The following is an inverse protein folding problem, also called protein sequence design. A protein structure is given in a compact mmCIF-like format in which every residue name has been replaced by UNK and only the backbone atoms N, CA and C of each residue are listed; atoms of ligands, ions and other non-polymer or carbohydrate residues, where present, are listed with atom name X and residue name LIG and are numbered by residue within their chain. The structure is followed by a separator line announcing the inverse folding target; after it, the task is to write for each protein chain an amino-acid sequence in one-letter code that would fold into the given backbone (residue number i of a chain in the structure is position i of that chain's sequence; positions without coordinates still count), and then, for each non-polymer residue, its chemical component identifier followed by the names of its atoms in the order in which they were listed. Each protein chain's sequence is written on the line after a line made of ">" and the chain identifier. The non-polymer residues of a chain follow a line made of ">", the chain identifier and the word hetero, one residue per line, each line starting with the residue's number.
data_IF_259361762401
#
_entry.id   IF_259361762401
#
_cell.length_a   1.000
_cell.length_b   1.000
_cell.length_c   1.000
_cell.angle_alpha   90.00
_cell.angle_beta   90.00
_cell.angle_gamma   90.00
#
_symmetry.space_group_name_H-M   'P 1'
#
loop_
_entity.id
_entity.type
_entity.pdbx_description
1 polymer ?
#
# COMPACT_ATOMS: atom_id res chain seq x y z
N UNK A 1 -14.11 -0.47 0.60
CA UNK A 1 -12.36 -0.27 0.29
C UNK A 1 -12.12 0.98 -1.11
N UNK A 2 -13.36 0.11 -1.95
CA UNK A 2 -13.65 0.96 -3.34
C UNK A 2 -14.77 1.94 -3.11
N UNK A 3 -14.88 2.77 -3.96
CA UNK A 3 -15.52 3.98 -4.01
C UNK A 3 -17.09 3.51 -4.29
N UNK A 4 -16.87 3.10 -5.43
CA UNK A 4 -18.07 2.83 -6.18
C UNK A 4 -19.11 1.72 -5.02
N UNK A 5 -18.55 0.64 -4.20
CA UNK A 5 -19.13 0.16 -3.32
C UNK A 5 -19.85 0.96 -1.81
N UNK A 6 -19.03 2.20 -1.43
CA UNK A 6 -18.97 2.97 -0.77
C UNK A 6 -20.26 4.60 -1.24
N UNK A 7 -20.12 4.53 -2.34
CA UNK A 7 -21.22 5.37 -2.65
C UNK A 7 -22.70 4.61 -2.65
N UNK A 8 -22.37 3.13 -2.93
CA UNK A 8 -23.80 2.55 -3.14
C UNK A 8 -24.07 1.84 -1.55
N UNK A 9 -23.22 1.61 -1.27
CA UNK A 9 -23.37 1.93 0.46
C UNK A 9 -24.21 2.99 1.01
N UNK A 10 -23.61 4.59 0.44
CA UNK A 10 -24.37 5.59 0.69
C UNK A 10 -25.88 5.86 0.19
N UNK A 11 -25.85 5.86 -1.01
CA UNK A 11 -27.18 5.72 -1.64
C UNK A 11 -27.98 4.53 -1.02
N UNK A 12 -28.15 3.68 -0.74
CA UNK A 12 -28.61 2.68 0.00
C UNK A 12 -29.21 3.16 1.40
N UNK A 13 -28.34 3.78 2.03
CA UNK A 13 -28.41 3.77 3.83
C UNK A 13 -28.75 5.28 4.42
N UNK A 14 -28.58 6.29 3.18
CA UNK A 14 -28.54 7.51 3.19
C UNK A 14 -28.90 8.48 2.03
N UNK A 15 -29.71 8.60 1.54
CA UNK A 15 -30.62 8.38 0.01
C UNK A 15 -30.19 10.12 0.30
N UNK A 16 -30.73 10.96 1.23
CA UNK A 16 -30.83 12.43 1.08
C UNK A 16 -29.40 13.02 1.21
N UNK A 17 -28.30 11.82 1.34
CA UNK A 17 -26.94 12.52 1.26
C UNK A 17 -26.78 12.35 -0.26
N UNK A 18 -27.20 11.44 -1.05
CA UNK A 18 -26.99 10.99 -2.23
C UNK A 18 -27.77 11.99 -3.59
N UNK A 19 -29.36 12.32 -2.74
CA UNK A 19 -29.85 12.96 -3.81
C UNK A 19 -29.10 15.06 -3.79
N UNK A 20 -28.89 15.06 -2.67
CA UNK A 20 -27.92 16.55 -2.73
C UNK A 20 -26.52 16.16 -3.08
N UNK A 21 -25.86 15.11 -3.48
CA UNK A 21 -24.59 15.41 -3.65
C UNK A 21 -24.02 15.78 -5.14
N UNK A 22 -23.65 17.21 -5.30
CA UNK A 22 -23.31 17.55 -6.73
C UNK A 22 -21.85 17.07 -6.98
N UNK A 23 -20.93 16.58 -5.64
CA UNK A 23 -19.41 16.49 -6.23
C UNK A 23 -19.20 15.07 -5.41
N UNK A 24 -18.39 14.22 -5.84
CA UNK A 24 -17.72 12.80 -5.34
C UNK A 24 -16.21 13.80 -5.42
N UNK A 25 -15.20 13.30 -4.36
CA UNK A 25 -14.05 13.50 -4.27
C UNK A 25 -13.51 12.93 -3.74
N UNK A 26 -12.22 12.25 -4.16
CA UNK A 26 -10.97 11.74 -2.90
C UNK A 26 -10.55 12.26 -2.19
N UNK A 27 -10.07 11.87 -0.94
CA UNK A 27 -9.58 12.72 0.50
C UNK A 27 -8.35 13.94 0.33
N UNK A 28 -8.06 13.19 -1.26
CA UNK A 28 -6.41 14.18 -1.49
C UNK A 28 -6.92 15.07 -2.49
N UNK A 29 -7.93 14.77 -3.40
CA UNK A 29 -8.32 16.13 -4.25
C UNK A 29 -9.35 16.93 -3.34
N UNK A 30 -10.37 16.38 -2.33
CA UNK A 30 -10.56 17.33 -1.49
C UNK A 30 -10.02 18.41 -1.04
N UNK A 31 -9.01 17.78 -0.38
CA UNK A 31 -7.92 19.17 0.24
C UNK A 31 -7.18 19.77 -0.75
N UNK A 32 -6.77 19.47 -2.10
CA UNK A 32 -6.38 20.22 -3.22
C UNK A 32 -7.56 21.14 -3.86
N UNK A 33 -8.85 20.84 -3.80
CA UNK A 33 -10.15 21.67 -3.86
C UNK A 33 -10.01 22.89 -2.54
N UNK A 34 -10.01 22.31 -1.51
CA UNK A 34 -9.57 23.64 -0.31
C UNK A 34 -8.61 24.40 -0.79
N UNK A 35 -6.95 24.09 -1.58
CA UNK A 35 -6.34 25.05 -1.77
C UNK A 35 -6.67 25.82 -2.89
N UNK A 36 -6.69 25.00 -3.79
CA UNK A 36 -7.42 26.30 -5.25
C UNK A 36 -8.70 26.09 -5.83
N UNK A 37 -9.70 25.67 -5.42
CA UNK A 37 -11.07 25.58 -5.98
C UNK A 37 -11.13 24.85 -6.91
N UNK A 38 -10.48 24.23 -7.92
CA UNK A 38 -10.59 23.35 -8.89
C UNK A 38 -11.35 22.11 -8.43
N UNK A 39 -11.95 21.34 -9.22
CA UNK A 39 -12.73 19.72 -8.82
C UNK A 39 -12.07 19.12 -10.42
N UNK A 40 -11.23 18.08 -10.06
CA UNK A 40 -10.63 17.06 -10.74
C UNK A 40 -9.94 16.00 -9.92
N UNK A 41 -9.73 15.09 -10.58
CA UNK A 41 -9.01 13.73 -10.03
C UNK A 41 -7.80 13.37 -11.41
N UNK A 42 -6.96 12.13 -10.95
CA UNK A 42 -5.86 11.94 -11.86
C UNK A 42 -6.64 10.45 -11.86
N UNK A 43 -5.77 9.85 -13.18
CA UNK A 43 -6.22 8.81 -13.45
C UNK A 43 -5.96 7.15 -12.65
N UNK A 44 -5.08 7.60 -12.01
CA UNK A 44 -4.06 6.59 -11.26
C UNK A 44 -5.22 6.51 -9.90
N UNK A 45 -5.50 7.53 -9.01
CA UNK A 45 -6.41 7.34 -8.17
C UNK A 45 -8.11 7.03 -8.92
N UNK A 46 -8.70 7.28 -9.87
CA UNK A 46 -9.61 6.73 -10.42
C UNK A 46 -9.90 5.71 -10.78
N UNK A 47 -8.86 5.05 -11.05
CA UNK A 47 -8.80 3.46 -10.99
C UNK A 47 -9.42 2.63 -9.43
N UNK A 48 -8.36 3.17 -8.92
CA UNK A 48 -9.58 2.72 -7.59
C UNK A 48 -10.95 3.05 -6.89
N UNK A 49 -11.73 4.04 -7.75
CA UNK A 49 -12.93 3.82 -7.59
C UNK A 49 -13.76 2.60 -8.21
N UNK A 50 -12.86 1.51 -8.83
CA UNK A 50 -13.92 0.85 -9.67
C UNK A 50 -14.83 1.36 -10.96
N UNK A 51 -14.76 2.70 -11.22
CA UNK A 51 -16.07 3.49 -11.55
C UNK A 51 -15.28 3.95 -13.13
N UNK A 52 -13.69 3.69 -13.42
CA UNK A 52 -12.88 3.94 -14.10
C UNK A 52 -12.56 3.09 -15.31
N UNK A 53 -12.66 2.88 -16.10
CA UNK A 53 -12.66 2.84 -17.62
C UNK A 53 -10.94 2.94 -18.23
N UNK A 54 -10.07 1.46 -17.94
CA UNK A 54 -8.69 1.48 -17.99
C UNK A 54 -8.41 1.15 -19.34
N UNK A 55 -9.58 0.98 -20.47
CA UNK A 55 -9.60 0.50 -21.94
C UNK A 55 -9.51 1.85 -22.73
N UNK A 56 -10.39 3.18 -22.64
CA UNK A 56 -10.64 4.35 -22.52
C UNK A 56 -10.33 5.50 -22.26
N UNK A 57 -9.73 5.17 -21.08
CA UNK A 57 -9.06 6.46 -20.15
C UNK A 57 -10.39 7.46 -19.64
N UNK A 58 -11.03 6.71 -19.08
CA UNK A 58 -12.32 7.53 -18.85
C UNK A 58 -13.77 7.08 -17.55
N UNK A 59 -14.20 7.63 -17.47
CA UNK A 59 -15.30 7.28 -16.20
C UNK A 59 -16.46 6.00 -17.03
N UNK A 60 -16.13 5.22 -16.53
CA UNK A 60 -17.03 3.79 -17.57
C UNK A 60 -18.28 4.04 -17.10
N UNK A 61 -19.40 4.64 -17.83
CA UNK A 61 -20.76 4.97 -18.58
C UNK A 61 -21.96 3.71 -18.04
N UNK A 62 -21.14 2.13 -18.24
CA UNK A 62 -21.67 1.19 -18.44
C UNK A 62 -21.48 0.58 -16.35
N UNK A 63 -20.33 0.90 -15.70
CA UNK A 63 -20.49 0.97 -14.12
C UNK A 63 -21.13 1.44 -13.42
N UNK A 64 -21.28 2.97 -13.87
CA UNK A 64 -21.92 4.21 -13.49
C UNK A 64 -23.36 3.61 -12.94
N UNK A 65 -23.89 2.80 -14.48
CA UNK A 65 -25.30 3.03 -14.64
C UNK A 65 -25.66 1.94 -13.83
N UNK A 66 -24.72 0.48 -13.76
CA UNK A 66 -24.85 -0.53 -13.01
C UNK A 66 -25.10 -0.48 -11.96
N UNK A 67 -23.98 0.71 -11.28
CA UNK A 67 -23.70 0.70 -9.64
C UNK A 67 -25.00 1.75 -8.94
N UNK A 68 -25.76 2.59 -10.32
CA UNK A 68 -26.37 3.61 -10.14
C UNK A 68 -26.37 4.84 -9.83
N UNK A 69 -25.13 5.07 -9.98
CA UNK A 69 -24.19 6.59 -9.38
C UNK A 69 -23.96 7.22 -10.38
N UNK A 70 -24.49 8.98 -10.21
CA UNK A 70 -24.84 9.95 -11.54
C UNK A 70 -23.26 9.84 -11.92
N UNK A 71 -23.04 10.04 -13.52
CA UNK A 71 -21.46 10.26 -13.62
C UNK A 71 -21.28 12.05 -13.62
N UNK A 72 -22.48 12.56 -13.09
CA UNK A 72 -22.30 13.90 -13.17
C UNK A 72 -21.68 14.48 -11.85
N UNK A 73 -21.84 13.62 -10.92
CA UNK A 73 -20.86 13.73 -9.62
C UNK A 73 -19.24 13.28 -9.97
N UNK A 74 -18.86 12.27 -10.99
CA UNK A 74 -17.40 12.39 -10.78
C UNK A 74 -16.66 13.53 -11.33
N UNK A 75 -15.53 13.70 -10.83
CA UNK A 75 -14.82 14.96 -11.16
C UNK A 75 -14.24 14.42 -12.57
N UNK A 76 -13.83 16.13 -13.08
CA UNK A 76 -12.92 16.03 -14.61
C UNK A 76 -11.65 15.04 -14.01
N UNK A 77 -11.45 13.88 -15.13
CA UNK A 77 -10.19 13.46 -15.22
C UNK A 77 -8.73 14.37 -16.11
N UNK A 78 -7.96 13.78 -15.05
CA UNK A 78 -6.52 15.00 -15.89
C UNK A 78 -5.42 14.15 -15.59
N UNK A 79 -3.82 14.07 -15.99
CA UNK A 79 -2.80 13.74 -15.74
C UNK A 79 -2.69 13.78 -14.46
N UNK A 80 -0.93 12.78 -13.61
CA UNK A 80 -0.76 13.21 -12.30
C UNK A 80 -0.39 14.47 -12.33
N UNK A 81 0.19 15.04 -12.91
CA UNK A 81 1.56 16.10 -13.53
C UNK A 81 0.92 17.01 -14.00
N UNK A 82 -0.33 17.24 -14.36
CA UNK A 82 -0.95 18.34 -14.80
C UNK A 82 -1.23 19.67 -13.77
N UNK A 83 -1.15 20.67 -13.88
CA UNK A 83 -1.52 21.64 -13.14
C UNK A 83 -3.10 21.54 -12.89
N UNK A 84 -3.81 21.27 -11.65
CA UNK A 84 -5.00 21.49 -11.65
C UNK A 84 -5.45 22.69 -11.15
N UNK A 85 -4.52 24.00 -10.63
CA UNK A 85 -4.99 25.03 -10.38
C UNK A 85 -3.63 26.06 -9.59
N UNK A 86 -3.62 26.79 -8.63
CA UNK A 86 -3.25 27.94 -7.91
C UNK A 86 -3.93 28.18 -6.82
N UNK A 87 -2.95 28.10 -5.66
CA UNK A 87 -3.09 28.68 -4.29
C UNK A 87 -4.04 29.71 -4.32
N UNK A 88 -5.26 29.87 -3.66
CA UNK A 88 -6.12 31.31 -3.89
C UNK A 88 -5.81 31.88 -2.89
N UNK A 89 -6.20 33.55 -2.74
CA UNK A 89 -5.78 34.27 -1.53
C UNK A 89 -6.52 33.88 -0.11
N UNK A 90 -7.55 32.91 -0.33
CA UNK A 90 -7.98 32.50 1.12
C UNK A 90 -7.33 31.40 1.13
N UNK A 91 -6.97 30.77 0.96
CA UNK A 91 -5.95 29.49 1.27
C UNK A 91 -4.65 29.86 1.63
N UNK A 92 -3.90 30.61 0.73
CA UNK A 92 -2.94 31.47 1.47
C UNK A 92 -2.57 32.11 2.44
N UNK A 93 -3.76 32.63 3.14
CA UNK A 93 -4.13 33.15 4.33
C UNK A 93 -4.18 32.67 5.84
N UNK A 94 -4.74 31.35 5.26
CA UNK A 94 -5.22 30.08 6.36
C UNK A 94 -3.54 29.16 6.43
N UNK A 95 -2.99 29.04 5.22
CA UNK A 95 -1.81 28.11 5.13
C UNK A 95 -0.59 28.48 5.42
N UNK A 96 -0.20 29.67 5.06
CA UNK A 96 1.30 30.60 4.86
C UNK A 96 1.63 30.28 3.37
N UNK A 97 0.90 29.06 2.21
CA UNK A 97 1.90 29.31 1.28
C UNK A 97 1.25 30.29 0.37
N UNK A 98 2.36 30.39 -0.58
CA UNK A 98 2.13 32.22 -1.27
C UNK A 98 0.91 32.22 -2.36
N UNK A 99 0.25 33.11 -2.15
CA UNK A 99 -0.59 32.73 -3.44
C UNK A 99 -0.59 32.90 -4.92
N UNK A 100 -1.12 32.19 -5.80
CA UNK A 100 -0.53 31.47 -7.25
C UNK A 100 0.44 30.83 -7.68
N UNK A 101 0.45 30.02 -6.15
CA UNK A 101 1.72 28.88 -6.19
C UNK A 101 0.87 27.76 -7.18
N UNK A 102 1.36 27.44 -8.22
CA UNK A 102 1.08 25.76 -9.09
C UNK A 102 0.50 24.78 -7.88
N UNK A 103 -0.50 23.92 -8.44
CA UNK A 103 -1.06 23.20 -7.42
C UNK A 103 -0.86 21.65 -9.10
N UNK A 104 0.10 20.94 -8.71
CA UNK A 104 -0.44 19.36 -9.30
C UNK A 104 -1.75 18.79 -9.10
N UNK A 105 -2.13 17.83 -9.48
CA UNK A 105 -3.18 17.26 -9.30
C UNK A 105 -2.51 15.49 -8.44
N UNK A 106 -1.47 15.65 -8.30
CA UNK A 106 -1.08 14.06 -7.76
C UNK A 106 -1.56 13.18 -8.33
N UNK A 107 -0.73 11.77 -7.21
CA UNK A 107 -1.66 10.49 -7.32
C UNK A 107 -1.35 9.68 -6.13
N UNK A 108 -2.09 8.62 -6.62
CA UNK A 108 -2.03 7.73 -4.86
C UNK A 108 -0.97 7.77 -4.40
N UNK A 109 -0.62 7.30 -3.02
CA UNK A 109 0.38 7.01 -2.18
C UNK A 109 1.39 6.04 -2.36
N UNK A 110 0.49 4.86 -3.10
CA UNK A 110 1.34 3.32 -3.88
C UNK A 110 1.64 4.02 -4.79
N UNK A 111 1.73 4.74 -5.96
CA UNK A 111 2.41 4.71 -6.77
C UNK A 111 3.21 6.03 -6.69
N UNK A 112 3.35 6.54 -6.15
CA UNK A 112 4.52 8.05 -5.55
C UNK A 112 5.36 7.43 -4.07
N UNK A 113 4.72 6.54 -3.84
CA UNK A 113 5.85 5.43 -2.55
C UNK A 113 6.59 4.69 -3.81
N UNK A 114 6.56 4.12 -5.05
CA UNK A 114 7.33 3.00 -5.80
C UNK A 114 8.25 4.51 -6.71
N UNK A 115 7.24 5.72 -7.22
CA UNK A 115 8.30 6.48 -8.15
C UNK A 115 8.89 6.77 -7.09
N UNK A 116 8.77 7.11 -5.68
CA UNK A 116 10.19 7.74 -4.68
C UNK A 116 11.05 6.47 -4.65
N UNK A 117 10.86 5.57 -5.03
CA UNK A 117 12.12 4.46 -5.04
C UNK A 117 12.52 4.23 -6.65
N UNK A 118 12.28 4.83 -7.26
CA UNK A 118 13.16 5.28 -8.80
C UNK A 118 12.44 3.85 -9.52
N UNK A 119 11.27 3.11 -9.13
CA UNK A 119 10.56 1.94 -9.65
C UNK A 119 9.61 2.78 -10.74
N UNK A 120 10.61 2.90 -12.20
CA UNK A 120 9.95 3.78 -13.05
C UNK A 120 10.38 3.51 -14.39
N UNK A 121 11.26 2.32 -14.22
CA UNK A 121 11.37 1.03 -15.68
C UNK A 121 10.51 -0.15 -15.17
N UNK A 122 10.32 -0.77 -16.73
CA UNK A 122 10.13 -2.35 -16.78
C UNK A 122 10.36 -3.35 -15.75
N UNK A 123 9.57 -4.26 -15.07
CA UNK A 123 10.55 -4.92 -14.58
C UNK A 123 11.36 -4.44 -13.00
N UNK A 124 11.02 -3.45 -13.31
CA UNK A 124 10.64 -2.64 -11.57
C UNK A 124 10.02 -3.60 -10.70
N UNK A 125 10.78 -4.26 -9.49
CA UNK A 125 9.55 -4.90 -8.02
C UNK A 125 10.12 -3.86 -7.39
N UNK A 126 8.97 -4.00 -6.38
CA UNK A 126 8.71 -3.00 -5.24
C UNK A 126 8.12 -4.05 -4.32
N UNK A 127 8.13 -3.92 -3.08
CA UNK A 127 7.79 -4.55 -1.51
C UNK A 127 7.20 -3.56 -0.64
N UNK A 128 6.45 -3.60 -0.32
CA UNK A 128 6.21 -2.51 0.88
C UNK A 128 5.57 -3.81 1.99
N UNK A 129 6.47 -3.39 3.16
CA UNK A 129 6.12 -3.66 4.92
C UNK A 129 5.51 -2.41 5.12
N UNK A 130 4.53 -2.64 5.47
CA UNK A 130 3.95 -1.82 6.22
C UNK A 130 2.58 -2.01 6.98
N UNK A 131 1.76 -2.20 7.65
CA UNK A 131 0.33 -2.66 8.19
C UNK A 131 0.12 -3.86 7.55
N UNK A 132 -0.22 -3.89 6.35
CA UNK A 132 -0.19 -4.63 5.22
C UNK A 132 1.01 -4.96 4.41
N UNK A 133 1.16 -5.92 3.78
CA UNK A 133 2.16 -6.26 2.37
C UNK A 133 1.75 -6.27 1.50
N UNK A 134 2.12 -5.74 0.09
CA UNK A 134 2.50 -5.52 -0.96
C UNK A 134 3.48 -5.98 -1.45
N UNK A 135 3.37 -6.46 -2.88
CA UNK A 135 4.55 -6.37 -4.06
C UNK A 135 3.57 -6.33 -5.01
N UNK A 136 4.99 -5.58 -6.12
CA UNK A 136 4.20 -4.79 -7.27
C UNK A 136 5.55 -5.16 -8.28
N UNK A 137 4.79 -5.36 -9.61
CA UNK A 137 5.82 -5.66 -10.79
C UNK A 137 5.45 -4.42 -11.49
N UNK A 138 6.19 -3.95 -12.20
CA UNK A 138 6.05 -2.91 -13.32
C UNK A 138 6.44 -3.34 -15.12
N UNK A 139 5.33 -3.15 -15.26
CA UNK A 139 4.98 -3.80 -16.42
C UNK A 139 4.80 -2.46 -18.10
N UNK A 140 5.13 -2.61 -19.27
CA UNK A 140 4.42 -1.45 -20.14
C UNK A 140 3.42 -1.73 -20.53
N UNK A 141 2.58 -2.78 -20.27
CA UNK A 141 1.21 -2.83 -20.56
C UNK A 141 0.47 -2.97 -18.79
N UNK A 142 -0.85 -3.10 -19.23
CA UNK A 142 -2.38 -3.69 -18.16
C UNK A 142 -1.96 -5.39 -17.92
N UNK A 143 -1.85 -5.85 -17.04
CA UNK A 143 -2.21 -7.16 -17.03
C UNK A 143 -3.03 -7.45 -15.76
N UNK A 144 -4.01 -8.05 -16.38
CA UNK A 144 -5.18 -8.39 -15.19
C UNK A 144 -4.96 -9.47 -15.05
N UNK A 145 -5.29 -9.76 -13.63
CA UNK A 145 -5.39 -11.26 -12.98
C UNK A 145 -6.66 -11.41 -12.09
N UNK A 146 -7.40 -12.15 -12.31
CA UNK A 146 -8.50 -12.15 -10.94
C UNK A 146 -7.32 -12.29 -9.40
N UNK A 147 -6.41 -12.60 -9.44
CA UNK A 147 -5.29 -12.77 -7.99
C UNK A 147 -4.87 -11.53 -7.70
N UNK A 148 -5.15 -10.49 -8.53
CA UNK A 148 -4.03 -9.63 -8.81
C UNK A 148 -4.76 -8.12 -8.62
N UNK A 149 -4.38 -7.16 -8.29
CA UNK A 149 -4.93 -5.72 -8.71
C UNK A 149 -3.89 -5.39 -10.12
N UNK A 150 -4.53 -4.64 -11.01
CA UNK A 150 -3.55 -3.84 -11.87
C UNK A 150 -4.17 -2.35 -12.30
N UNK A 151 -2.83 -1.44 -12.02
CA UNK A 151 -2.93 -0.05 -12.05
C UNK A 151 -1.94 0.60 -12.90
N UNK A 152 -2.15 1.71 -13.57
CA UNK A 152 -1.19 2.46 -13.86
C UNK A 152 -0.55 3.42 -13.03
N UNK A 153 0.50 3.83 -13.44
CA UNK A 153 1.54 4.27 -12.91
C UNK A 153 1.70 6.06 -12.87
N UNK A 154 2.57 6.65 -12.49
CA UNK A 154 2.64 8.04 -12.83
C UNK A 154 3.30 8.48 -14.00
N UNK A 155 3.64 7.52 -14.38
CA UNK A 155 4.73 6.94 -15.12
C UNK A 155 3.87 6.99 -16.72
N UNK A 156 3.61 7.71 -17.59
CA UNK A 156 3.07 7.49 -18.92
C UNK A 156 3.58 5.67 -19.47
N UNK A 157 2.47 5.34 -19.86
CA UNK A 157 3.00 4.03 -20.14
C UNK A 157 3.41 2.78 -19.73
N UNK A 158 3.60 3.06 -18.19
CA UNK A 158 3.84 2.14 -17.59
C UNK A 158 2.97 1.87 -15.86
N UNK A 159 2.94 0.72 -16.18
CA UNK A 159 1.92 -0.47 -15.50
C UNK A 159 2.16 -1.07 -14.24
N UNK A 160 1.17 -1.51 -13.36
CA UNK A 160 1.73 -2.56 -12.08
C UNK A 160 0.25 -3.42 -11.70
N UNK A 161 1.61 -4.83 -11.50
CA UNK A 161 0.11 -5.80 -10.93
C UNK A 161 0.88 -5.34 -9.60
N UNK A 162 0.05 -5.39 -8.43
CA UNK A 162 -0.28 -5.34 -6.98
C UNK A 162 -0.69 -6.89 -6.90
N UNK A 163 0.00 -7.47 -6.02
CA UNK A 163 -0.22 -8.62 -4.82
C UNK A 163 0.16 -8.47 -3.48
N UNK A 164 -1.10 -8.33 -2.79
CA UNK A 164 -1.32 -7.82 -1.18
C UNK A 164 -1.58 -8.98 0.04
N UNK A 165 -0.65 -8.66 1.03
CA UNK A 165 -1.25 -9.41 2.18
C UNK A 165 -2.07 -9.06 3.01
N UNK A 166 -2.57 -9.50 3.59
CA UNK A 166 -3.84 -8.34 4.61
C UNK A 166 -2.91 -8.22 6.15
N UNK A 167 -2.39 -8.47 6.39
CA UNK A 167 -0.99 -8.42 7.58
C UNK A 167 0.23 -8.80 7.73
N UNK A 168 1.29 -7.61 7.51
CA UNK A 168 2.40 -7.65 7.34
C UNK A 168 3.33 -7.29 8.65
N UNK A 169 3.66 -5.85 8.78
CA UNK A 169 4.20 -5.11 10.11
C UNK A 169 3.14 -5.05 10.86
N UNK A 170 1.61 -5.32 10.85
CA UNK A 170 0.71 -5.30 11.62
C UNK A 170 1.02 -6.81 12.49
N UNK A 171 1.68 -7.95 11.77
CA UNK A 171 2.00 -9.15 12.74
C UNK A 171 2.73 -9.24 13.54
N UNK A 172 3.73 -8.25 13.80
CA UNK A 172 5.28 -8.01 14.76
C UNK A 172 4.73 -6.70 15.38
N UNK A 173 3.66 -6.27 15.02
CA UNK A 173 2.53 -5.29 15.96
C UNK A 173 1.81 -5.92 17.17
N UNK A 174 1.25 -6.71 16.52
CA UNK A 174 0.38 -7.73 17.32
C UNK A 174 1.13 -8.13 18.16
N UNK A 175 1.95 -8.92 17.52
CA UNK A 175 3.01 -9.58 18.73
C UNK A 175 3.26 -9.01 19.70
N UNK A 176 4.13 -7.89 19.35
CA UNK A 176 4.28 -6.72 20.57
C UNK A 176 3.53 -6.31 21.39
N UNK A 177 2.10 -6.23 21.12
CA UNK A 177 1.29 -5.70 21.62
C UNK A 177 0.80 -6.74 22.97
N UNK A 178 0.63 -7.76 21.91
CA UNK A 178 -0.02 -8.65 23.08
C UNK A 178 1.11 -9.49 23.79
N UNK A 179 2.59 -9.88 23.39
CA UNK A 179 3.81 -10.69 24.29
C UNK A 179 4.61 -10.06 24.49
N UNK A 180 4.72 -8.61 24.47
CA UNK A 180 5.37 -7.74 24.61
C UNK A 180 5.41 -6.34 25.64
N UNK A 181 4.45 -6.48 26.52
CA UNK A 181 3.81 -5.33 27.20
C UNK A 181 4.57 -4.56 27.93
N UNK A 182 5.39 -5.56 28.83
CA UNK A 182 6.57 -4.97 29.81
C UNK A 182 7.78 -3.82 28.67
N UNK A 183 8.15 -4.61 27.69
CA UNK A 183 9.38 -3.78 27.04
C UNK A 183 8.39 -2.52 26.46
N UNK A 184 7.18 -2.22 25.62
CA UNK A 184 6.45 -1.35 25.41
C UNK A 184 6.44 -0.43 26.10
N UNK A 185 6.40 -0.86 27.53
CA UNK A 185 5.88 0.29 28.42
C UNK A 185 6.91 0.90 29.21
N UNK A 186 8.02 0.40 29.02
CA UNK A 186 9.70 0.88 29.13
C UNK A 186 9.84 2.01 27.97
N UNK A 187 9.70 1.56 26.77
CA UNK A 187 10.04 2.09 25.70
C UNK A 187 9.43 3.76 26.03
N UNK A 188 8.20 3.25 26.30
CA UNK A 188 6.72 5.09 26.18
C UNK A 188 7.81 5.52 27.48
N UNK A 189 8.40 5.13 28.33
CA UNK A 189 8.97 5.91 29.31
C UNK A 189 10.86 6.21 28.84
N UNK A 190 10.63 6.06 27.55
CA UNK A 190 12.07 6.79 26.85
C UNK A 190 13.54 5.85 27.17
N UNK A 191 12.86 3.97 27.42
CA UNK A 191 13.77 3.54 26.86
C UNK A 191 14.02 2.56 25.59
N UNK A 192 14.39 1.28 25.51
CA UNK A 192 14.73 0.95 24.40
C UNK A 192 13.65 0.56 23.59
N UNK A 193 13.97 1.14 22.01
CA UNK A 193 12.65 0.88 21.44
C UNK A 193 12.33 -0.93 21.41
N UNK A 194 11.17 -1.63 21.69
CA UNK A 194 10.92 -2.57 21.49
C UNK A 194 11.05 -3.36 20.17
N UNK A 195 11.08 -2.73 19.09
CA UNK A 195 10.85 -3.35 17.80
C UNK A 195 13.04 -3.75 17.59
N UNK A 196 13.63 -3.24 18.34
CA UNK A 196 14.85 -3.53 17.60
C UNK A 196 15.18 -4.25 19.31
N UNK A 197 14.57 -4.26 20.13
CA UNK A 197 14.71 -5.67 21.20
C UNK A 197 14.12 -6.80 20.85
N UNK A 198 13.08 -6.79 19.45
CA UNK A 198 12.62 -7.81 18.92
C UNK A 198 13.70 -8.82 18.18
N UNK A 199 13.99 -7.48 17.43
CA UNK A 199 15.22 -7.97 16.40
C UNK A 199 16.09 -8.78 17.00
N UNK A 200 17.10 -8.16 17.98
CA UNK A 200 18.12 -8.58 18.78
C UNK A 200 17.96 -10.05 18.81
N UNK A 201 16.49 -10.28 19.59
CA UNK A 201 16.42 -11.51 20.20
C UNK A 201 16.05 -12.81 18.75
N UNK A 202 15.53 -12.01 17.86
CA UNK A 202 15.36 -13.00 16.59
C UNK A 202 16.69 -13.38 15.77
N UNK A 203 17.90 -12.37 15.92
CA UNK A 203 18.81 -12.56 15.44
C UNK A 203 19.50 -13.97 15.41
N UNK A 204 19.42 -13.89 17.08
CA UNK A 204 19.97 -15.24 17.74
C UNK A 204 19.48 -16.54 16.96
N UNK A 205 18.19 -16.34 16.78
CA UNK A 205 17.84 -17.73 16.53
C UNK A 205 18.15 -18.35 14.77
N UNK A 206 18.34 -19.69 14.58
CA UNK A 206 18.77 -19.94 13.00
C UNK A 206 17.55 -19.51 12.69
N UNK A 207 17.90 -19.80 11.04
CA UNK A 207 16.65 -19.69 9.72
C UNK A 207 15.68 -20.88 10.10
N UNK A 208 14.42 -20.82 9.38
CA UNK A 208 13.78 -21.74 9.72
C UNK A 208 13.75 -21.89 11.35
N UNK A 209 14.12 -20.76 12.33
CA UNK A 209 13.58 -21.44 13.47
C UNK A 209 13.23 -22.57 14.26
N UNK A 210 14.22 -23.44 13.64
CA UNK A 210 14.12 -24.90 14.20
C UNK A 210 12.30 -25.70 14.24
N UNK A 211 11.94 -25.34 12.75
CA UNK A 211 10.79 -25.94 12.48
C UNK A 211 9.53 -24.80 13.19
N UNK A 212 9.26 -23.83 13.95
CA UNK A 212 8.46 -23.36 14.45
C UNK A 212 8.23 -22.15 13.09
N UNK A 213 6.66 -22.29 12.87
CA UNK A 213 6.25 -21.45 11.56
C UNK A 213 4.92 -20.89 12.05
N UNK A 214 4.73 -19.38 11.36
CA UNK A 214 3.63 -18.43 11.28
C UNK A 214 3.01 -18.13 10.92
N UNK A 215 1.93 -18.53 10.70
CA UNK A 215 0.89 -17.81 9.50
C UNK A 215 0.12 -16.71 10.01
N UNK A 216 0.51 -15.79 9.30
CA UNK A 216 0.39 -14.44 9.54
C UNK A 216 -1.35 -13.63 9.17
N UNK A 217 -2.52 -14.98 9.19
CA UNK A 217 -3.56 -14.49 8.55
C UNK A 217 -4.06 -13.78 9.54
N UNK A 218 -3.97 -12.70 10.42
CA UNK A 218 -4.66 -12.47 11.62
C UNK A 218 -6.20 -11.64 11.14
N UNK A 219 -6.34 -11.44 9.67
CA UNK A 219 -7.48 -10.71 8.99
C UNK A 219 -8.06 -11.77 8.05
N UNK A 220 -7.82 -12.65 8.13
CA UNK A 220 -8.00 -13.06 6.49
C UNK A 220 -6.90 -13.08 5.77
N UNK A 221 -6.87 -13.75 4.51
CA UNK A 221 -6.44 -13.12 3.65
C UNK A 221 -6.83 -12.53 1.87
N UNK A 222 -6.06 -11.72 1.19
CA UNK A 222 -6.28 -11.34 -0.19
C UNK A 222 -5.39 -11.92 -0.73
N UNK A 223 -4.42 -11.91 -1.63
CA UNK A 223 -3.72 -12.25 -3.22
C UNK A 223 -2.79 -13.51 -1.93
N UNK A 224 -2.77 -14.65 -2.60
CA UNK A 224 -3.70 -15.04 -3.55
C UNK A 224 -4.35 -16.27 -3.51
N UNK A 225 -5.40 -16.31 -2.26
CA UNK A 225 -6.15 -16.82 -2.13
C UNK A 225 -7.63 -16.29 -1.45
N UNK A 226 -8.04 -14.73 -1.31
CA UNK A 226 -8.96 -14.12 -1.23
C UNK A 226 -9.89 -15.02 -0.34
N UNK A 227 -9.50 -15.68 0.60
CA UNK A 227 -10.24 -15.59 1.92
C UNK A 227 -9.90 -14.86 3.06
N UNK A 228 -11.68 -14.83 3.66
CA UNK A 228 -11.57 -13.89 4.62
C UNK A 228 -12.09 -14.66 6.05
N UNK A 229 -11.64 -16.09 5.65
CA UNK A 229 -11.77 -17.33 7.15
C UNK A 229 -10.56 -17.17 7.24
N UNK A 230 -9.44 -17.38 6.84
CA UNK A 230 -8.35 -17.49 7.33
C UNK A 230 -7.40 -17.00 8.39
N UNK A 231 -7.07 -17.96 9.52
CA UNK A 231 -6.54 -17.22 10.88
C UNK A 231 -4.84 -17.28 10.93
N UNK A 232 -4.46 -16.39 11.78
CA UNK A 232 -3.08 -16.97 12.23
C UNK A 232 -2.70 -17.99 13.18
N UNK A 233 -1.89 -18.69 13.12
CA UNK A 233 -1.55 -19.80 13.93
C UNK A 233 0.43 -19.73 13.80
N UNK A 234 0.43 -19.98 15.33
CA UNK A 234 1.63 -20.81 15.14
C UNK A 234 1.93 -22.43 15.34
N UNK A 235 2.35 -22.86 14.32
CA UNK A 235 2.86 -24.80 13.92
C UNK A 235 4.09 -24.87 14.25
N UNK A 236 4.18 -26.17 15.12
CA UNK A 236 5.54 -26.64 15.48
C UNK A 236 6.39 -26.63 16.54
N UNK A 237 5.59 -25.26 17.29
CA UNK A 237 6.02 -25.31 18.46
C UNK A 237 6.32 -26.25 19.53
N UNK A 238 7.52 -26.71 20.62
CA UNK A 238 7.83 -27.41 21.02
C UNK A 238 8.39 -26.60 22.57
N UNK A 239 8.85 -27.72 23.45
CA UNK A 239 9.71 -27.03 24.73
C UNK A 239 10.96 -26.24 24.76
N UNK A 240 11.39 -26.43 23.47
CA UNK A 240 12.79 -26.06 23.08
C UNK A 240 12.65 -24.69 22.97
N UNK A 241 11.61 -24.59 21.81
CA UNK A 241 11.11 -22.69 21.37
C UNK A 241 11.01 -21.97 22.72
N UNK A 242 11.94 -20.63 22.57
CA UNK A 242 11.66 -19.66 23.62
C UNK A 242 11.03 -17.91 22.37
N UNK A 243 11.33 -17.37 23.46
CA UNK A 243 10.54 -15.89 22.87
C UNK A 243 10.85 -15.47 21.20
N UNK A 244 12.35 -15.66 21.06
CA UNK A 244 13.58 -15.13 20.10
C UNK A 244 12.97 -16.46 19.21
N UNK A 245 12.57 -17.31 19.03
CA UNK A 245 12.22 -17.96 18.04
C UNK A 245 10.58 -17.60 17.40
N UNK A 246 9.51 -17.32 18.25
CA UNK A 246 8.52 -16.78 18.40
C UNK A 246 8.48 -15.38 17.52
N UNK A 247 9.37 -14.73 17.62
CA UNK A 247 9.69 -13.08 17.49
C UNK A 247 10.40 -13.74 15.52
N UNK A 248 11.25 -14.38 15.58
CA UNK A 248 11.47 -14.91 14.41
C UNK A 248 10.48 -15.29 13.59
N UNK A 249 9.74 -16.48 13.62
CA UNK A 249 9.00 -17.13 12.97
C UNK A 249 7.97 -16.31 12.76
N UNK A 250 7.41 -14.86 13.27
CA UNK A 250 6.57 -14.08 12.76
C UNK A 250 7.36 -13.67 11.62
N UNK A 251 8.58 -12.95 11.51
CA UNK A 251 9.25 -12.08 10.46
C UNK A 251 9.55 -13.06 9.30
N UNK A 252 9.37 -14.60 9.45
CA UNK A 252 9.94 -15.36 8.39
C UNK A 252 8.86 -15.69 7.66
N UNK A 253 7.28 -15.89 8.69
CA UNK A 253 6.22 -15.97 7.79
C UNK A 253 5.51 -14.82 7.30
N UNK A 254 5.58 -13.57 7.71
CA UNK A 254 5.17 -12.64 7.02
C UNK A 254 6.24 -12.79 5.28
N UNK A 255 7.59 -12.58 5.52
CA UNK A 255 8.63 -13.05 4.45
C UNK A 255 7.82 -14.45 3.45
N UNK A 256 7.73 -15.58 3.77
CA UNK A 256 6.71 -16.51 3.55
C UNK A 256 5.24 -16.21 2.70
N UNK A 257 4.56 -14.83 3.30
CA UNK A 257 3.58 -14.97 2.54
C UNK A 257 3.89 -13.57 1.85
N UNK A 258 4.51 -12.79 1.76
CA UNK A 258 5.35 -12.62 0.51
C UNK A 258 5.85 -12.90 -0.37
N UNK A 259 6.46 -13.74 -0.66
CA UNK A 259 6.75 -15.47 -1.33
C UNK A 259 5.54 -15.63 -1.84
N UNK A 260 4.47 -16.12 -1.29
CA UNK A 260 3.63 -16.81 -2.07
C UNK A 260 2.78 -15.98 -3.13
N UNK A 261 2.91 -14.05 -2.93
CA UNK A 261 2.35 -13.54 -3.72
C UNK A 261 3.62 -13.00 -4.70
N UNK A 262 5.13 -13.47 -4.63
CA UNK A 262 6.09 -13.17 -5.35
C UNK A 262 6.06 -14.32 -6.31
N UNK A 263 5.59 -15.16 -6.22
CA UNK A 263 5.76 -16.60 -6.81
C UNK A 263 5.01 -16.45 -8.21
N UNK A 264 3.48 -16.20 -8.29
CA UNK A 264 2.98 -15.66 -9.30
C UNK A 264 3.63 -14.75 -10.37
N UNK A 265 4.19 -13.48 -9.98
CA UNK A 265 5.39 -12.96 -11.31
C UNK A 265 6.38 -13.20 -11.29
N UNK A 266 7.26 -14.13 -10.24
CA UNK A 266 8.72 -14.16 -10.35
C UNK A 266 9.35 -14.53 -11.49
N UNK A 267 8.74 -15.52 -12.23
CA UNK A 267 8.77 -16.07 -13.35
C UNK A 267 7.93 -15.70 -14.83
N UNK A 268 7.35 -14.68 -14.56
CA UNK A 268 6.61 -13.58 -15.87
C UNK A 268 7.86 -13.33 -16.29
N UNK A 269 8.88 -12.44 -16.00
CA UNK A 269 9.75 -11.53 -16.59
C UNK A 269 10.79 -11.68 -15.72
N UNK A 270 12.07 -10.77 -16.17
CA UNK A 270 13.09 -11.24 -15.05
C UNK A 270 13.38 -9.85 -14.11
N UNK A 271 13.18 -10.50 -12.89
CA UNK A 271 13.40 -9.77 -11.54
C UNK A 271 14.80 -9.55 -11.29
N UNK A 272 15.69 -8.61 -10.99
CA UNK A 272 17.24 -8.82 -10.63
C UNK A 272 16.97 -8.23 -9.65
N UNK A 273 16.03 -7.22 -8.98
CA UNK A 273 16.19 -7.05 -7.57
C UNK A 273 14.89 -6.14 -7.04
N UNK A 274 14.71 -6.22 -5.93
CA UNK A 274 13.51 -6.05 -5.36
C UNK A 274 14.00 -4.69 -4.49
N UNK A 275 13.11 -3.53 -4.59
CA UNK A 275 12.71 -2.38 -3.30
C UNK A 275 11.91 -2.47 -2.29
N UNK A 276 12.48 -2.44 -1.01
CA UNK A 276 11.72 -2.20 0.25
C UNK A 276 11.16 -0.72 0.39
N UNK A 277 9.93 -0.85 0.81
CA UNK A 277 9.16 0.53 1.29
C UNK A 277 8.45 0.34 2.09
N UNK A 278 8.40 1.35 3.12
CA UNK A 278 7.40 1.04 4.61
C UNK A 278 8.31 0.76 5.78
N UNK A 279 7.58 0.70 7.22
CA UNK A 279 8.22 0.42 8.40
C UNK A 279 8.58 -0.64 8.50
N UNK A 280 8.82 -2.13 8.06
CA UNK A 280 9.41 -2.81 8.18
C UNK A 280 10.61 -3.46 7.46
N UNK A 281 11.07 -2.76 6.58
CA UNK A 281 11.84 -2.05 5.82
C UNK A 281 13.10 -1.48 7.01
N UNK A 282 12.59 -0.79 7.74
CA UNK A 282 13.86 -0.13 8.61
C UNK A 282 14.59 -1.27 9.23
N UNK A 283 14.21 -2.64 9.85
CA UNK A 283 14.59 -3.76 10.30
C UNK A 283 15.61 -4.58 9.54
N UNK A 284 17.15 -4.21 9.78
CA UNK A 284 18.01 -4.55 8.65
C UNK A 284 17.74 -6.13 8.54
N UNK A 285 17.49 -6.79 9.87
CA UNK A 285 17.05 -8.73 9.74
C UNK A 285 15.84 -8.81 9.49
N UNK A 286 15.08 -8.52 9.25
CA UNK A 286 13.86 -8.13 8.16
C UNK A 286 14.10 -8.22 6.88
N UNK A 287 15.11 -7.15 6.20
CA UNK A 287 15.77 -7.35 4.98
C UNK A 287 15.99 -8.42 4.19
N UNK A 288 17.34 -8.98 5.60
CA UNK A 288 18.03 -10.12 4.99
C UNK A 288 17.26 -11.30 4.98
N UNK A 289 15.98 -11.32 6.10
CA UNK A 289 15.05 -12.45 5.60
C UNK A 289 14.77 -12.21 4.52
N UNK A 290 14.18 -11.04 4.36
CA UNK A 290 12.90 -11.02 2.93
C UNK A 290 13.77 -11.16 1.35
N UNK A 291 15.09 -10.88 1.35
CA UNK A 291 16.49 -11.42 0.70
C UNK A 291 16.61 -12.76 0.74
N UNK A 292 16.71 -13.74 1.62
CA UNK A 292 16.56 -14.80 1.70
C UNK A 292 15.29 -15.51 0.66
N UNK A 293 14.38 -15.15 1.16
CA UNK A 293 12.79 -15.79 1.05
C UNK A 293 12.92 -15.44 -0.26
N UNK A 294 13.00 -14.26 -1.09
CA UNK A 294 12.71 -14.03 -2.10
C UNK A 294 13.34 -14.20 -3.01
N UNK A 295 15.06 -14.82 -2.57
CA UNK A 295 16.00 -15.00 -3.19
C UNK A 295 16.61 -13.48 -4.26
N UNK A 296 16.59 -12.66 -4.06
CA UNK A 296 16.60 -11.36 -4.47
C UNK A 296 17.55 -9.99 -3.83
N UNK A 297 18.59 -9.15 -3.86
CA UNK A 297 18.96 -8.64 -3.45
C UNK A 297 17.59 -7.44 -2.96
N UNK A 298 17.53 -7.23 -2.01
CA UNK A 298 16.84 -5.92 -1.06
C UNK A 298 16.91 -5.05 -1.22
N UNK A 299 16.65 -3.52 -1.85
CA UNK A 299 17.21 -2.58 -1.57
C UNK A 299 16.19 -1.50 -0.99
N UNK A 300 17.04 -0.50 0.19
CA UNK A 300 16.49 0.41 0.70
C UNK A 300 16.86 1.34 0.76
N UNK A 301 15.93 2.87 0.23
CA UNK A 301 16.41 4.26 -0.19
C UNK A 301 16.17 4.80 0.90
N UNK A 302 17.05 6.09 0.97
CA UNK A 302 17.16 6.59 2.49
C UNK A 302 15.59 7.47 2.44
N UNK A 303 14.96 8.20 1.55
CA UNK A 303 13.33 8.08 1.42
C UNK A 303 12.77 7.16 0.46
N UNK A 304 11.17 6.97 1.27
CA UNK A 304 10.65 6.06 0.70
C UNK A 304 9.31 6.26 1.19
N UNK A 305 9.30 7.59 1.29
CA UNK A 305 8.02 8.02 1.69
C UNK A 305 7.04 9.01 0.46
N UNK A 306 5.61 8.48 0.78
CA UNK A 306 5.20 9.24 -0.57
C UNK A 306 5.20 10.75 -0.88
N UNK A 307 5.39 11.69 0.29
CA UNK A 307 5.19 12.80 0.48
C UNK A 307 6.98 13.37 -0.62
N UNK A 308 7.49 12.31 -0.30
CA UNK A 308 8.99 12.73 -0.96
C UNK A 308 8.65 12.18 -2.37
N UNK A 309 7.97 11.53 -2.81
CA UNK A 309 7.64 11.12 -4.66
C UNK A 309 6.72 12.18 -4.92
N UNK A 310 5.68 12.85 -4.21
CA UNK A 310 4.71 13.81 -4.68
C UNK A 310 6.13 15.12 -4.97
N UNK A 311 7.15 15.49 -3.94
CA UNK A 311 7.83 16.65 -4.68
C UNK A 311 9.00 16.38 -5.45
N UNK A 312 8.60 15.36 -6.43
CA UNK A 312 9.79 14.43 -7.35
C UNK A 312 9.11 14.52 -8.81
N UNK A 313 7.47 14.48 -8.38
CA UNK A 313 6.58 14.19 -9.43
C UNK A 313 6.30 16.01 -10.02
#
# INVERSE_FOLDING_TARGET
>A
TWSMLQLMWIKKHEPEVMEKAARAMFVKDYVRYQLTGVWTTDHVEAQGSLLFDNINWCWSEDLCRMSGIPISILPPLVKPTDISGHITAEASAITGIRAGTPVINGATDTALEAYCVGAIHENNCVTKLATSGTIYLFRKEAHPDPKALTYSHVVDGLWYTCLATSSAAESLRWYRDTFCKAEFAQELQGGKNTYRTLDEEAEKVPAGCEGLFFHPYLMGERSPYWDTKLRASFIGATAHHGRGHFNRAVLEGVALSIKDNFSLIENTVPIHEVRIVGGGGKSPLWRSIMANVLNRPILKYANDDSSYGSALL
#
